data_IF_617341360443
#
_entry.id   IF_617341360443
#
_cell.length_a   1.000
_cell.length_b   1.000
_cell.length_c   1.000
_cell.angle_alpha   90.00
_cell.angle_beta   90.00
_cell.angle_gamma   90.00
#
_symmetry.space_group_name_H-M   'P 1'
#
loop_
_entity.id
_entity.type
_entity.pdbx_description
1 polymer ?
#
# COMPACT_ATOMS: atom_id res chain seq x y z
N UNK A 1 15.45 -2.24 4.83
CA UNK A 1 16.10 -1.61 5.98
C UNK A 1 16.47 0.21 5.60
N UNK A 2 16.32 1.17 6.11
CA UNK A 2 16.56 2.68 5.50
C UNK A 2 17.81 3.01 5.96
N UNK A 3 18.42 2.43 6.04
CA UNK A 3 19.91 2.51 6.20
C UNK A 3 20.98 1.77 6.38
N UNK A 4 22.37 2.06 6.72
CA UNK A 4 23.44 0.96 7.09
C UNK A 4 23.47 0.77 8.65
N UNK A 5 23.85 -0.21 9.14
CA UNK A 5 23.38 -1.24 10.30
C UNK A 5 24.98 -1.41 10.35
N UNK A 6 25.68 -0.42 11.32
CA UNK A 6 26.76 -0.38 11.76
C UNK A 6 27.53 -1.49 13.16
N UNK A 7 28.24 -2.08 12.40
CA UNK A 7 28.62 -3.58 13.68
C UNK A 7 29.24 -2.74 14.76
N UNK A 8 29.11 -3.27 15.82
CA UNK A 8 30.45 -2.87 16.78
C UNK A 8 30.61 -4.05 17.80
N UNK A 9 31.67 -4.37 18.54
CA UNK A 9 31.96 -5.34 19.30
C UNK A 9 31.76 -4.90 20.49
N UNK A 10 30.35 -5.29 21.58
CA UNK A 10 30.62 -5.06 22.71
C UNK A 10 31.58 -4.96 23.46
N UNK A 11 32.07 -6.56 23.27
CA UNK A 11 33.39 -7.21 24.00
C UNK A 11 34.30 -6.13 24.31
N UNK A 12 34.68 -5.47 22.83
CA UNK A 12 35.72 -4.53 22.63
C UNK A 12 35.75 -3.40 23.18
N UNK A 13 34.48 -2.53 23.08
CA UNK A 13 34.19 -1.51 23.26
C UNK A 13 34.25 -1.87 25.03
N UNK A 14 33.75 -2.30 25.76
CA UNK A 14 33.97 -2.43 27.26
C UNK A 14 34.80 -2.43 28.18
N UNK A 15 36.21 -3.79 27.16
CA UNK A 15 37.35 -4.15 27.75
C UNK A 15 38.46 -3.30 27.29
N UNK A 16 38.35 -3.08 25.97
CA UNK A 16 39.38 -2.32 25.06
C UNK A 16 39.23 -0.29 25.07
N UNK A 17 38.49 -0.27 25.32
CA UNK A 17 37.78 1.38 24.97
C UNK A 17 37.51 2.31 25.62
N UNK A 18 36.52 1.71 26.79
CA UNK A 18 36.58 2.30 27.90
C UNK A 18 37.15 2.54 28.65
N UNK A 19 38.84 2.46 29.05
CA UNK A 19 39.40 3.27 29.57
C UNK A 19 39.92 4.90 29.03
N UNK A 20 40.02 4.85 27.26
CA UNK A 20 40.79 5.81 26.38
C UNK A 20 39.67 7.08 26.95
N UNK A 21 40.86 8.09 27.34
CA UNK A 21 40.49 9.41 27.36
C UNK A 21 40.36 10.29 25.95
N UNK A 22 40.49 9.88 25.14
CA UNK A 22 40.35 10.17 23.24
C UNK A 22 38.81 9.28 22.66
N UNK A 23 38.28 10.08 21.85
CA UNK A 23 36.78 9.60 21.18
C UNK A 23 37.45 8.83 20.06
N UNK A 24 37.10 7.78 19.89
CA UNK A 24 37.06 6.82 18.42
C UNK A 24 35.99 6.04 18.60
N UNK A 25 36.03 5.92 16.66
CA UNK A 25 35.05 5.77 16.61
C UNK A 25 34.86 4.08 16.32
N UNK A 26 34.21 3.18 16.99
CA UNK A 26 34.17 2.21 16.79
C UNK A 26 33.33 1.12 16.30
N UNK A 27 33.44 0.87 15.10
CA UNK A 27 32.82 0.20 13.83
C UNK A 27 33.94 -0.72 13.52
N UNK A 28 32.94 -2.39 12.89
CA UNK A 28 33.44 -3.18 12.32
C UNK A 28 33.07 -3.39 10.98
N UNK A 29 33.76 -2.67 10.34
CA UNK A 29 33.29 -1.76 8.94
C UNK A 29 32.65 -2.81 7.99
N UNK A 30 33.76 -4.25 8.16
CA UNK A 30 33.64 -5.42 7.31
C UNK A 30 32.11 -6.03 7.45
N UNK A 31 31.98 -6.06 8.91
CA UNK A 31 30.26 -6.26 9.32
C UNK A 31 29.12 -5.77 9.20
N UNK A 32 29.26 -4.65 8.82
CA UNK A 32 28.11 -3.85 8.49
C UNK A 32 27.17 -3.85 7.19
N UNK A 33 25.83 -3.74 7.54
CA UNK A 33 24.69 -4.75 6.91
C UNK A 33 24.90 -3.38 5.89
N UNK A 34 24.87 -3.88 4.09
CA UNK A 34 24.60 -2.29 3.75
C UNK A 34 23.00 -1.64 3.74
N UNK A 35 22.72 -0.89 2.88
CA UNK A 35 21.51 0.16 3.16
C UNK A 35 21.29 -1.05 2.15
N UNK A 36 19.92 -1.09 2.16
CA UNK A 36 19.02 -2.09 1.41
C UNK A 36 18.91 -1.16 0.04
N UNK A 37 19.00 -1.69 -0.85
CA UNK A 37 18.49 -1.56 -2.13
C UNK A 37 17.75 -1.09 -2.77
N UNK A 38 16.37 -2.05 -2.67
CA UNK A 38 15.56 -2.02 -2.74
C UNK A 38 15.03 -0.81 -2.94
N UNK A 39 15.03 0.30 -1.49
CA UNK A 39 14.75 1.62 -1.70
C UNK A 39 14.56 2.45 -3.16
N UNK A 40 15.78 2.13 -3.98
CA UNK A 40 16.25 2.64 -4.43
C UNK A 40 15.33 2.12 -5.82
N UNK A 41 14.82 1.12 -6.14
CA UNK A 41 14.17 1.01 -6.91
C UNK A 41 12.76 1.28 -7.93
N UNK A 42 12.69 1.47 -8.65
CA UNK A 42 11.17 1.66 -9.20
C UNK A 42 9.85 1.18 -8.52
N UNK A 43 9.98 0.13 -8.17
CA UNK A 43 9.12 -0.50 -7.63
C UNK A 43 8.96 -0.12 -6.11
N UNK A 44 10.02 0.42 -5.15
CA UNK A 44 9.82 1.26 -4.36
C UNK A 44 9.37 2.57 -4.48
N UNK A 45 9.32 3.37 -5.43
CA UNK A 45 8.62 4.33 -5.76
C UNK A 45 7.41 4.00 -5.91
N UNK A 46 7.00 3.12 -6.76
CA UNK A 46 5.27 2.55 -7.19
C UNK A 46 4.93 2.38 -5.56
N UNK A 47 5.35 1.70 -4.59
CA UNK A 47 5.31 1.25 -3.93
C UNK A 47 4.27 2.67 -3.09
N UNK A 48 5.35 3.82 -2.90
CA UNK A 48 5.31 5.17 -2.04
C UNK A 48 4.24 5.72 -2.95
N UNK A 49 3.95 5.58 -4.12
CA UNK A 49 3.08 6.32 -4.70
C UNK A 49 1.31 5.36 -4.52
N UNK A 50 1.92 4.49 -4.65
CA UNK A 50 0.46 3.65 -3.90
C UNK A 50 -0.26 4.16 -2.61
N UNK A 51 0.79 3.87 -1.65
CA UNK A 51 0.37 4.48 0.15
C UNK A 51 -0.17 5.86 -0.11
N UNK A 52 0.25 6.82 -0.91
CA UNK A 52 -0.24 7.77 -0.96
C UNK A 52 -1.77 8.24 -1.83
N UNK A 53 -1.55 7.45 -2.87
CA UNK A 53 -3.00 7.81 -3.39
C UNK A 53 -4.09 6.76 -2.55
N UNK A 54 -3.67 6.10 -1.81
CA UNK A 54 -4.59 4.79 -1.25
C UNK A 54 -4.90 5.76 -0.18
N UNK A 55 -4.29 6.84 0.51
CA UNK A 55 -4.44 7.55 1.74
C UNK A 55 -5.54 8.26 1.14
N UNK A 56 -5.46 8.84 -0.07
CA UNK A 56 -6.35 9.78 -0.24
C UNK A 56 -7.79 9.54 -0.77
N UNK A 57 -7.71 8.55 -1.66
CA UNK A 57 -9.10 7.42 -1.76
C UNK A 57 -9.61 7.18 -0.80
N UNK A 58 -8.98 6.59 0.46
CA UNK A 58 -9.45 6.11 1.71
C UNK A 58 -10.08 7.54 2.68
N UNK A 59 -9.74 9.00 2.39
CA UNK A 59 -10.08 10.04 3.06
C UNK A 59 -11.49 10.70 2.28
N UNK A 60 -11.52 9.98 1.15
CA UNK A 60 -13.08 10.62 -0.11
C UNK A 60 -13.48 9.29 0.16
N UNK A 61 -13.50 8.40 1.23
CA UNK A 61 -14.73 7.83 1.27
C UNK A 61 -15.27 7.59 2.45
N UNK A 62 -14.34 8.31 3.17
CA UNK A 62 -14.86 8.40 4.83
C UNK A 62 -15.57 9.68 4.66
N UNK A 63 -15.77 10.68 4.00
CA UNK A 63 -16.29 12.21 3.90
C UNK A 63 -18.11 11.63 3.60
N UNK A 64 -19.16 12.31 3.52
CA UNK A 64 -20.33 12.02 2.96
C UNK A 64 -20.54 12.10 2.01
N UNK A 65 -20.13 13.14 1.45
CA UNK A 65 -20.17 13.46 -0.32
C UNK A 65 -18.75 13.11 -0.69
N UNK A 66 -19.21 12.55 -1.89
CA UNK A 66 -17.76 11.78 -2.64
C UNK A 66 -17.44 13.02 -3.68
N UNK A 67 -16.04 13.12 -3.20
CA UNK A 67 -15.51 14.13 -4.57
C UNK A 67 -14.70 13.54 -5.55
N UNK A 68 -15.10 14.03 -6.38
CA UNK A 68 -15.05 13.87 -8.27
C UNK A 68 -13.23 13.65 -8.42
N UNK A 69 -12.98 12.48 -8.77
CA UNK A 69 -11.62 12.23 -8.85
C UNK A 69 -11.72 11.55 -10.33
N UNK A 70 -10.53 12.34 -11.24
CA UNK A 70 -10.58 11.96 -12.52
C UNK A 70 -10.02 10.68 -12.84
N UNK A 71 -9.81 10.33 -14.45
CA UNK A 71 -9.88 9.26 -14.53
C UNK A 71 -8.12 9.07 -14.57
N UNK A 72 -7.39 9.80 -14.61
CA UNK A 72 -6.03 10.07 -14.59
C UNK A 72 -5.80 9.48 -13.23
N UNK A 73 -6.10 10.14 -12.01
CA UNK A 73 -6.31 9.58 -10.78
C UNK A 73 -6.27 8.06 -10.95
N UNK A 74 -7.46 7.11 -11.38
CA UNK A 74 -7.56 5.55 -11.58
C UNK A 74 -6.21 5.36 -12.60
N UNK A 75 -6.29 5.92 -13.24
CA UNK A 75 -5.14 5.37 -14.32
C UNK A 75 -3.51 5.31 -13.57
N UNK A 76 -3.23 5.75 -12.72
CA UNK A 76 -2.29 6.20 -12.06
C UNK A 76 -1.89 4.85 -10.85
N UNK A 77 -3.34 4.76 -9.78
CA UNK A 77 -3.99 4.47 -8.96
C UNK A 77 -4.14 3.05 -9.44
N UNK A 78 -4.01 2.51 -10.64
CA UNK A 78 -4.09 0.88 -11.14
C UNK A 78 -3.09 0.63 -10.94
N UNK A 79 -1.65 1.36 -11.94
CA UNK A 79 -0.15 1.00 -12.07
C UNK A 79 0.40 1.12 -11.19
N UNK A 80 0.14 1.90 -9.86
CA UNK A 80 0.92 2.01 -8.78
C UNK A 80 1.01 0.89 -8.30
N UNK A 81 0.01 -0.21 -8.63
CA UNK A 81 0.63 -1.60 -7.94
C UNK A 81 -0.93 -2.25 -8.49
N UNK A 82 -0.16 -3.05 -9.87
CA UNK A 82 -1.37 -3.62 -10.28
C UNK A 82 -2.38 -4.67 -10.09
N UNK A 83 -1.13 -5.71 -9.32
CA UNK A 83 -1.40 -6.90 -8.90
C UNK A 83 -1.54 -7.14 -7.27
N UNK A 84 -1.89 -5.80 -6.68
CA UNK A 84 -2.51 -5.61 -5.41
C UNK A 84 -4.01 -5.54 -5.73
N UNK A 85 -4.92 -6.47 -4.92
CA UNK A 85 -6.57 -6.34 -5.00
C UNK A 85 -6.79 -5.44 -4.59
N UNK A 86 -6.14 -4.84 -3.55
CA UNK A 86 -7.01 -3.03 -2.83
C UNK A 86 -6.99 -1.92 -3.53
N UNK A 87 -6.17 -1.84 -4.74
CA UNK A 87 -6.21 -1.23 -5.81
C UNK A 87 -7.32 -1.35 -6.40
N UNK A 88 -7.49 -2.35 -6.58
CA UNK A 88 -8.85 -2.73 -7.84
C UNK A 88 -10.33 -2.45 -6.57
N UNK A 89 -10.09 -3.13 -5.08
CA UNK A 89 -11.35 -2.90 -4.61
C UNK A 89 -11.80 -1.86 -3.98
N UNK A 90 -10.24 -0.81 -3.64
CA UNK A 90 -10.86 0.64 -3.35
C UNK A 90 -11.71 1.18 -4.57
N UNK A 91 -11.26 1.45 -5.30
CA UNK A 91 -11.43 1.41 -7.01
C UNK A 91 -12.76 1.19 -6.89
N UNK A 92 -13.26 0.07 -6.60
CA UNK A 92 -14.68 -0.12 -6.82
C UNK A 92 -15.77 0.68 -5.96
N UNK A 93 -15.03 0.74 -4.75
CA UNK A 93 -15.57 1.02 -3.51
C UNK A 93 -16.29 2.72 -3.80
N UNK A 94 -15.09 3.63 -4.26
CA UNK A 94 -14.99 4.42 -4.86
C UNK A 94 -16.31 4.71 -6.08
N UNK A 95 -16.47 4.14 -7.13
CA UNK A 95 -17.58 3.62 -7.65
C UNK A 95 -18.20 3.35 -7.65
N UNK A 96 -18.40 2.62 -6.37
CA UNK A 96 -19.86 2.62 -5.61
C UNK A 96 -20.27 3.88 -5.26
N UNK A 97 -19.86 4.32 -4.18
CA UNK A 97 -20.38 5.50 -3.63
C UNK A 97 -20.38 6.98 -4.73
N UNK A 98 -19.27 6.88 -5.56
CA UNK A 98 -20.03 8.22 -6.70
C UNK A 98 -20.99 7.45 -7.90
N UNK A 99 -22.42 6.38 -7.12
CA UNK A 99 -23.22 6.28 -8.05
C UNK A 99 -23.11 5.38 -9.21
N UNK A 100 -22.09 4.86 -9.11
CA UNK A 100 -21.89 4.08 -10.63
C UNK A 100 -21.62 3.00 -10.38
N UNK A 101 -22.62 1.81 -10.14
CA UNK A 101 -22.97 0.56 -10.00
C UNK A 101 -22.16 -0.15 -10.60
N UNK A 102 -22.01 -0.70 -12.15
CA UNK A 102 -21.68 -0.95 -13.30
C UNK A 102 -20.24 -0.90 -13.17
N UNK A 103 -19.41 0.38 -12.90
CA UNK A 103 -18.19 0.66 -13.21
C UNK A 103 -17.81 -0.06 -11.67
N UNK A 104 -18.66 0.06 -10.80
CA UNK A 104 -17.74 -0.67 -9.38
C UNK A 104 -17.61 -2.44 -9.45
N UNK A 105 -18.54 -2.76 -10.17
CA UNK A 105 -18.90 -4.26 -10.26
C UNK A 105 -17.47 -4.58 -11.22
N UNK A 106 -17.19 -3.70 -12.28
CA UNK A 106 -16.08 -4.66 -12.66
C UNK A 106 -14.70 -4.70 -12.53
N UNK A 107 -14.69 -3.12 -11.22
CA UNK A 107 -13.38 -3.26 -10.47
C UNK A 107 -13.08 -4.53 -9.26
N UNK A 108 -14.55 -4.79 -8.58
CA UNK A 108 -14.60 -5.79 -8.16
C UNK A 108 -14.54 -6.92 -8.06
N UNK A 109 -14.99 -7.37 -9.74
CA UNK A 109 -14.65 -8.60 -10.17
C UNK A 109 -13.17 -8.80 -11.01
N UNK A 110 -12.62 -7.69 -10.66
CA UNK A 110 -11.10 -7.63 -10.80
C UNK A 110 -10.15 -7.99 -10.23
N UNK A 111 -10.78 -7.42 -8.57
CA UNK A 111 -10.24 -7.21 -7.28
C UNK A 111 -9.35 -8.79 -7.06
N UNK A 112 -11.34 -9.58 -7.29
CA UNK A 112 -11.57 -10.75 -6.99
C UNK A 112 -10.76 -11.92 -7.78
N UNK A 113 -10.22 -11.26 -8.67
CA UNK A 113 -9.32 -12.11 -9.78
C UNK A 113 -8.04 -11.90 -9.14
N UNK A 114 -7.32 -11.38 -8.02
CA UNK A 114 -5.88 -10.99 -7.42
C UNK A 114 -5.89 -11.95 -6.24
N UNK A 115 -4.94 -12.15 -5.65
CA UNK A 115 -4.28 -12.63 -4.41
C UNK A 115 -4.64 -11.76 -3.41
N UNK A 116 -5.71 -12.82 -2.50
CA UNK A 116 -6.33 -11.76 -1.60
C UNK A 116 -6.27 -12.53 -0.01
N UNK A 117 -5.41 -12.03 0.57
CA UNK A 117 -4.93 -13.10 1.91
C UNK A 117 -5.05 -13.50 3.19
N UNK A 118 -6.42 -12.73 3.03
CA UNK A 118 -7.83 -12.93 4.03
C UNK A 118 -9.31 -13.09 3.62
N UNK A 119 -9.84 -14.05 4.24
CA UNK A 119 -11.40 -14.30 3.55
C UNK A 119 -11.93 -13.41 3.90
N UNK A 120 -12.00 -12.33 4.82
CA UNK A 120 -13.19 -11.75 5.41
C UNK A 120 -12.97 -10.47 4.67
N UNK A 121 -11.78 -9.79 3.94
CA UNK A 121 -11.31 -9.15 2.61
C UNK A 121 -12.37 -9.34 1.80
N UNK A 122 -12.35 -10.66 1.48
CA UNK A 122 -12.76 -11.19 -0.02
C UNK A 122 -14.15 -11.36 0.28
N UNK A 123 -14.96 -11.71 1.15
CA UNK A 123 -16.11 -11.78 1.40
C UNK A 123 -16.71 -10.07 0.96
N UNK A 124 -15.91 -9.35 1.90
CA UNK A 124 -16.32 -8.06 2.15
C UNK A 124 -16.70 -7.42 0.41
N UNK A 125 -15.83 -7.72 -0.49
CA UNK A 125 -15.55 -7.31 -1.88
C UNK A 125 -16.87 -8.28 -2.36
N UNK A 126 -17.01 -9.52 -2.39
CA UNK A 126 -18.41 -10.19 -2.73
C UNK A 126 -19.33 -9.48 -2.42
N UNK A 127 -19.56 -9.06 -0.89
CA UNK A 127 -21.01 -8.59 -0.38
C UNK A 127 -21.07 -7.28 -1.40
N UNK A 128 -20.06 -6.16 -0.85
CA UNK A 128 -19.79 -5.34 -1.71
C UNK A 128 -20.36 -4.85 -3.31
N UNK A 129 -20.09 -6.09 -3.89
CA UNK A 129 -19.99 -6.17 -5.40
C UNK A 129 -21.52 -6.59 -5.59
N UNK A 130 -22.09 -7.40 -4.80
CA UNK A 130 -24.00 -8.25 -4.96
C UNK A 130 -24.71 -6.45 -4.33
N UNK A 131 -24.22 -5.88 -3.30
CA UNK A 131 -24.89 -5.22 -3.33
C UNK A 131 -24.97 -3.87 -4.00
N UNK A 132 -24.15 -3.62 -5.13
CA UNK A 132 -24.38 -2.82 -6.16
C UNK A 132 -25.10 -4.08 -7.63
N UNK A 133 -24.87 -5.12 -7.43
CA UNK A 133 -26.01 -5.75 -8.49
C UNK A 133 -27.54 -5.67 -7.91
N UNK A 134 -27.81 -5.63 -6.90
CA UNK A 134 -29.38 -5.61 -6.25
C UNK A 134 -29.47 -4.05 -7.09
N UNK A 135 -29.08 -3.08 -6.53
CA UNK A 135 -29.50 -1.46 -6.53
C UNK A 135 -29.08 -1.59 -8.55
N UNK A 136 -28.92 -2.29 -9.39
CA UNK A 136 -28.84 -2.06 -10.55
C UNK A 136 -30.08 -2.99 -11.28
N UNK A 137 -30.46 -3.87 -10.38
CA UNK A 137 -32.18 -4.89 -10.67
C UNK A 137 -32.83 -3.82 -10.87
N UNK A 138 -33.03 -3.28 -9.07
CA UNK A 138 -34.15 -2.18 -8.41
C UNK A 138 -34.29 -1.09 -9.50
N UNK A 139 -33.20 -0.60 -10.20
CA UNK A 139 -33.77 0.57 -10.85
C UNK A 139 -34.18 0.06 -12.82
N UNK A 140 -34.26 -1.01 -12.64
CA UNK A 140 -34.67 -1.37 -14.16
C UNK A 140 -36.27 -2.52 -14.12
N UNK A 141 -36.49 -2.27 -13.04
CA UNK A 141 -37.84 -2.78 -12.56
C UNK A 141 -38.82 -1.23 -12.54
#
# INVERSE_FOLDING_TARGET
QLGEYVCYDLTKIFNTFAPLQQQVEIIEADQTIPADEFLQTAEYQSFLRFREMRLILLNVLKEKEVKPLDQVFFDEFHTSNPNFYEVWSLSGDYFRKAENPKKAIRLFRKALTMEIPRWSEKEKIIRSMTDCRDQINDVDE
#
